data_IF_953454809464
#
_entry.id   IF_953454809464
#
_cell.length_a   1.000
_cell.length_b   1.000
_cell.length_c   1.000
_cell.angle_alpha   90.00
_cell.angle_beta   90.00
_cell.angle_gamma   90.00
#
_symmetry.space_group_name_H-M   'P 1'
#
loop_
_entity.id
_entity.type
_entity.pdbx_description
1 polymer ?
#
# COMPACT_ATOMS: atom_id res chain seq x y z
N UNK A 1 -7.01 1.58 -9.87
CA UNK A 1 -6.13 2.73 -8.90
C UNK A 1 -5.17 2.85 -9.79
N UNK A 2 -4.70 3.88 -9.88
CA UNK A 2 -3.37 4.02 -10.94
C UNK A 2 -2.36 4.57 -9.62
N UNK A 3 -1.00 4.88 -9.81
CA UNK A 3 -0.39 5.51 -9.32
C UNK A 3 -0.55 7.29 -8.82
N UNK A 4 -1.08 7.70 -10.17
CA UNK A 4 -1.32 9.48 -10.03
C UNK A 4 -2.76 9.46 -9.64
N UNK A 5 -3.50 8.38 -9.53
CA UNK A 5 -5.09 8.21 -8.80
C UNK A 5 -4.48 8.65 -7.21
N UNK A 6 -3.45 7.61 -6.74
CA UNK A 6 -3.35 7.56 -5.53
C UNK A 6 -2.36 9.12 -5.18
N UNK A 7 -1.94 9.67 -5.96
CA UNK A 7 -0.67 10.59 -5.74
C UNK A 7 -1.76 12.05 -5.42
N UNK A 8 -3.11 11.97 -6.20
CA UNK A 8 -4.05 12.72 -6.02
C UNK A 8 -4.96 12.79 -4.60
N UNK A 9 -4.86 11.55 -3.97
CA UNK A 9 -6.00 11.29 -2.68
C UNK A 9 -5.42 12.28 -2.00
N UNK A 10 -6.43 12.98 -1.07
CA UNK A 10 -6.83 13.81 0.44
C UNK A 10 -6.56 13.27 1.46
N UNK A 11 -6.96 11.76 1.44
CA UNK A 11 -6.32 11.08 2.45
C UNK A 11 -4.75 10.50 2.90
N UNK A 12 -4.33 10.38 4.30
CA UNK A 12 -3.15 10.28 4.23
C UNK A 12 -2.61 8.31 4.33
N UNK A 13 -3.26 7.73 4.04
CA UNK A 13 -3.45 6.46 4.15
C UNK A 13 -4.11 5.44 2.57
N UNK A 14 -3.47 4.70 2.60
CA UNK A 14 -3.83 3.40 1.99
C UNK A 14 -4.37 2.43 2.37
N UNK A 15 -5.65 1.83 1.68
CA UNK A 15 -6.39 0.43 1.86
C UNK A 15 -5.34 -0.29 1.04
N UNK A 16 -5.48 -2.01 1.20
CA UNK A 16 -5.31 -2.95 0.39
C UNK A 16 -6.10 -3.12 -0.84
N UNK A 17 -6.52 -2.66 -1.09
CA UNK A 17 -7.27 -2.58 -2.12
C UNK A 17 -7.18 -1.34 -2.85
N UNK A 18 -6.71 -0.18 -2.64
CA UNK A 18 -5.96 0.93 -3.30
C UNK A 18 -4.56 0.61 -4.29
N UNK A 19 -3.56 -0.29 -3.19
CA UNK A 19 -2.64 -0.80 -3.98
C UNK A 19 -2.39 -2.32 -4.56
N UNK A 20 -3.54 -3.37 -4.04
CA UNK A 20 -3.69 -4.16 -5.39
C UNK A 20 -3.71 -4.43 -6.53
N UNK A 21 -4.08 -2.89 -7.11
CA UNK A 21 -3.83 -3.10 -8.38
C UNK A 21 -2.65 -2.62 -8.94
N UNK A 22 -1.68 -2.23 -8.41
CA UNK A 22 -0.08 -1.33 -8.08
C UNK A 22 0.87 -2.84 -8.16
N UNK A 23 0.22 -3.63 -7.73
CA UNK A 23 1.33 -4.86 -7.07
C UNK A 23 0.76 -5.83 -7.75
N UNK A 24 -0.53 -5.74 -8.48
CA UNK A 24 -1.03 -6.91 -9.39
C UNK A 24 -0.80 -8.31 -8.59
N UNK A 25 -1.80 -8.04 -7.58
CA UNK A 25 -1.95 -9.27 -6.53
C UNK A 25 -3.15 -8.80 -6.11
N UNK A 26 -4.03 -9.79 -4.86
CA UNK A 26 -5.03 -9.69 -4.49
C UNK A 26 -5.27 -8.84 -3.34
N UNK A 27 -5.75 -7.98 -2.86
CA UNK A 27 -6.24 -7.43 -1.52
C UNK A 27 -6.10 -8.00 -0.36
N UNK A 28 -6.39 -9.34 -0.17
CA UNK A 28 -6.37 -10.33 0.38
C UNK A 28 -5.15 -10.98 1.14
N UNK A 29 -4.60 -11.01 -0.05
CA UNK A 29 -2.83 -11.57 0.01
C UNK A 29 -1.98 -9.93 0.49
N UNK A 30 -1.90 -9.12 0.39
CA UNK A 30 -1.90 -8.12 0.97
C UNK A 30 -1.85 -7.91 2.21
N UNK A 31 -3.23 -8.01 2.63
CA UNK A 31 -3.66 -8.10 4.11
C UNK A 31 -2.65 -9.07 4.82
N UNK A 32 -2.38 -10.55 4.12
CA UNK A 32 -2.03 -11.79 5.07
C UNK A 32 -0.47 -11.25 5.22
N UNK A 33 0.17 -10.98 4.01
CA UNK A 33 1.52 -10.42 4.03
C UNK A 33 2.25 -9.26 5.22
N UNK A 34 1.23 -8.16 4.84
CA UNK A 34 1.60 -7.20 6.09
C UNK A 34 0.90 -7.98 7.95
N UNK A 35 0.18 -8.64 7.83
CA UNK A 35 0.35 -9.07 8.90
C UNK A 35 1.50 -10.08 9.37
N UNK A 36 2.11 -10.36 8.31
CA UNK A 36 3.50 -11.52 8.62
C UNK A 36 4.47 -10.44 8.24
N UNK A 37 4.16 -9.13 8.43
CA UNK A 37 5.57 -8.21 8.29
C UNK A 37 6.66 -8.16 7.01
N UNK A 38 5.61 -9.06 6.37
CA UNK A 38 6.49 -9.43 4.58
C UNK A 38 6.45 -8.69 3.77
N UNK A 39 5.83 -7.24 3.61
CA UNK A 39 5.66 -6.59 2.56
C UNK A 39 6.67 -5.56 2.04
N UNK A 40 7.39 -5.21 0.96
CA UNK A 40 8.40 -4.29 0.98
C UNK A 40 8.23 -2.95 0.82
N UNK A 41 7.03 -2.69 1.38
CA UNK A 41 6.50 -1.37 1.99
C UNK A 41 6.13 -1.21 3.50
N UNK A 42 6.45 0.17 4.38
CA UNK A 42 5.59 -0.40 5.58
C UNK A 42 4.12 0.19 5.68
N UNK A 43 3.34 -1.02 6.53
CA UNK A 43 2.29 -0.95 6.92
C UNK A 43 1.85 -0.39 8.33
N UNK A 44 0.62 -0.04 8.73
CA UNK A 44 0.03 0.29 9.90
C UNK A 44 -0.84 -0.41 10.09
N UNK A 45 -1.02 -0.83 11.61
CA UNK A 45 -2.44 -1.53 12.53
C UNK A 45 -2.97 -0.19 12.66
N UNK A 46 -4.24 -0.16 12.40
CA UNK A 46 -5.31 1.14 13.29
C UNK A 46 -6.35 -0.03 13.75
N UNK A 47 -6.49 -0.48 15.14
CA UNK A 47 -6.51 -1.25 15.89
C UNK A 47 -6.71 -3.05 15.45
N UNK A 48 -7.73 -3.92 16.18
CA UNK A 48 -7.57 -5.37 15.78
C UNK A 48 -7.58 -5.56 14.25
N UNK A 49 -8.23 -5.02 13.92
CA UNK A 49 -8.59 -5.75 12.11
C UNK A 49 -7.85 -4.86 10.41
N UNK A 50 -7.81 -3.27 11.16
CA UNK A 50 -7.89 -2.77 9.78
C UNK A 50 -5.89 -1.97 10.17
N UNK A 51 -5.47 -2.72 8.32
CA UNK A 51 -4.34 -2.27 8.03
C UNK A 51 -4.44 -1.09 7.33
N UNK A 52 -3.40 0.00 7.25
CA UNK A 52 -3.26 1.24 6.58
C UNK A 52 -2.02 1.13 5.96
N UNK A 53 -1.30 1.42 5.09
CA UNK A 53 -0.61 1.89 4.38
C UNK A 53 -0.26 3.21 3.97
N UNK A 54 0.91 3.47 4.87
CA UNK A 54 0.81 5.27 4.62
C UNK A 54 1.51 5.79 2.97
N UNK A 55 -0.06 6.49 2.31
CA UNK A 55 0.55 7.04 1.48
C UNK A 55 1.47 7.16 0.53
N UNK A 56 2.54 8.10 1.16
CA UNK A 56 3.71 8.96 0.76
C UNK A 56 4.77 7.75 0.72
N UNK A 57 4.75 7.28 1.71
CA UNK A 57 5.67 5.66 1.64
C UNK A 57 5.18 4.88 0.66
N UNK A 58 4.11 4.34 0.22
CA UNK A 58 4.20 3.66 -0.39
C UNK A 58 4.36 4.15 -2.03
N UNK A 59 3.84 5.81 -2.20
CA UNK A 59 4.60 6.33 -3.45
C UNK A 59 5.60 6.50 -3.69
N UNK A 60 6.81 6.44 -2.65
CA UNK A 60 8.24 6.58 -2.56
C UNK A 60 8.61 5.21 -2.52
N UNK A 61 8.46 3.90 -2.44
CA UNK A 61 8.50 2.98 -2.56
C UNK A 61 8.61 2.54 -4.23
N UNK A 62 7.23 2.93 -4.56
CA UNK A 62 7.07 2.66 -6.19
C UNK A 62 7.85 3.26 -7.53
N UNK A 63 7.80 4.69 -6.84
CA UNK A 63 8.60 5.43 -7.42
C UNK A 63 10.62 4.72 -7.65
N UNK A 64 10.77 4.69 -6.73
CA UNK A 64 12.00 4.27 -6.16
C UNK A 64 12.45 2.87 -7.12
N UNK A 65 11.51 1.52 -7.07
CA UNK A 65 11.55 0.55 -8.18
C UNK A 65 11.61 0.73 -9.28
N UNK A 66 10.97 2.02 -10.13
CA UNK A 66 10.66 2.61 -11.26
C UNK A 66 11.65 3.00 -12.01
N UNK A 67 12.48 3.67 -10.92
CA UNK A 67 14.33 4.26 -11.41
C UNK A 67 15.23 3.63 -11.73
N UNK A 68 15.22 2.98 -13.25
CA UNK A 68 16.52 2.92 -13.93
C UNK A 68 17.35 3.62 -13.90
#
# INVERSE_FOLDING_TARGET
MTLDEIKTMDRPYLLAKDVAPLMECDAQWIREMARKEKLPFRTERRGKRKIVIPRMEFIRYREEMCGC
#
